data_IF_611955062205
#
_entry.id   IF_611955062205
#
_cell.length_a   1.000
_cell.length_b   1.000
_cell.length_c   1.000
_cell.angle_alpha   90.00
_cell.angle_beta   90.00
_cell.angle_gamma   90.00
#
_symmetry.space_group_name_H-M   'P 1'
#
loop_
_entity.id
_entity.type
_entity.pdbx_description
1 polymer ?
#
# COMPACT_ATOMS: atom_id res chain seq x y z
N UNK A 1 -20.81 -26.14 -0.99
CA UNK A 1 -20.05 -25.95 0.28
C UNK A 1 -21.02 -25.58 0.91
N UNK A 2 -22.05 -26.89 1.30
CA UNK A 2 -22.87 -26.50 2.60
C UNK A 2 -22.42 -26.65 4.01
N UNK A 3 -21.23 -27.18 3.95
CA UNK A 3 -21.23 -27.47 5.45
C UNK A 3 -19.95 -26.27 6.22
N UNK A 4 -19.76 -25.01 5.39
CA UNK A 4 -19.27 -24.11 6.04
C UNK A 4 -20.32 -23.42 6.98
N UNK A 5 -20.07 -23.32 8.00
CA UNK A 5 -21.09 -22.34 9.35
C UNK A 5 -21.53 -21.16 9.09
N UNK A 6 -21.17 -20.45 7.85
CA UNK A 6 -21.93 -19.39 7.28
C UNK A 6 -21.93 -19.61 5.94
N UNK A 7 -22.28 -20.80 5.36
CA UNK A 7 -22.76 -21.20 4.20
C UNK A 7 -24.40 -20.39 3.84
N UNK A 8 -25.09 -20.04 4.73
CA UNK A 8 -26.18 -19.24 4.66
C UNK A 8 -26.09 -17.33 4.51
N UNK A 9 -25.18 -17.08 5.42
CA UNK A 9 -24.84 -15.62 5.66
C UNK A 9 -23.91 -14.98 4.82
N UNK A 10 -22.90 -15.78 4.17
CA UNK A 10 -21.68 -15.02 3.34
C UNK A 10 -21.17 -15.74 2.50
N UNK A 11 -21.11 -14.57 0.93
CA UNK A 11 -20.83 -15.13 -0.12
C UNK A 11 -19.34 -15.29 -0.67
N UNK A 12 -18.74 -16.24 -1.02
CA UNK A 12 -17.45 -15.94 -1.43
C UNK A 12 -16.97 -15.95 -2.58
N UNK A 13 -16.87 -14.85 -3.70
CA UNK A 13 -16.82 -14.05 -4.43
C UNK A 13 -15.07 -15.12 -5.19
N UNK A 14 -15.32 -16.10 -6.09
CA UNK A 14 -14.50 -16.70 -6.96
C UNK A 14 -13.85 -15.85 -8.11
N UNK A 15 -12.85 -15.35 -8.17
CA UNK A 15 -12.02 -14.36 -9.16
C UNK A 15 -12.06 -15.48 -10.82
N UNK A 16 -12.17 -15.54 -11.66
CA UNK A 16 -11.95 -16.56 -12.74
C UNK A 16 -9.94 -16.02 -13.02
N UNK A 17 -9.53 -17.08 -13.26
CA UNK A 17 -8.53 -17.43 -13.96
C UNK A 17 -7.58 -15.98 -14.68
N UNK A 18 -6.64 -15.27 -14.35
CA UNK A 18 -6.12 -14.26 -14.86
C UNK A 18 -6.78 -13.04 -14.32
N UNK A 19 -7.61 -13.21 -13.62
CA UNK A 19 -8.27 -11.64 -13.04
C UNK A 19 -7.29 -11.52 -11.58
N UNK A 20 -6.29 -10.19 -12.02
CA UNK A 20 -5.83 -9.23 -10.76
C UNK A 20 -6.26 -8.34 -10.16
N UNK A 21 -6.56 -9.33 -8.68
CA UNK A 21 -7.24 -8.01 -7.76
C UNK A 21 -5.95 -7.25 -7.00
N UNK A 22 -6.08 -6.02 -7.52
CA UNK A 22 -4.95 -5.23 -6.22
C UNK A 22 -5.62 -4.35 -5.34
N UNK A 23 -5.14 -4.96 -3.77
CA UNK A 23 -6.01 -4.64 -2.86
C UNK A 23 -5.44 -3.07 -2.69
N UNK A 24 -6.59 -2.14 -2.46
CA UNK A 24 -6.78 -1.27 -2.09
C UNK A 24 -6.86 -0.29 -0.65
N UNK A 25 -5.40 -0.21 0.09
CA UNK A 25 -5.27 -0.02 1.55
C UNK A 25 -5.47 1.60 1.50
N UNK A 26 -6.60 1.68 2.67
CA UNK A 26 -7.32 2.71 3.06
C UNK A 26 -6.62 3.47 4.39
N UNK A 27 -5.68 4.33 4.37
CA UNK A 27 -5.22 5.30 4.97
C UNK A 27 -3.89 5.62 5.09
N UNK A 28 -3.20 5.16 5.85
CA UNK A 28 -1.76 5.43 6.08
C UNK A 28 -1.09 4.47 5.86
N UNK A 29 -0.13 4.87 4.18
CA UNK A 29 1.13 3.42 4.50
C UNK A 29 1.33 2.87 5.47
N UNK A 30 1.84 1.06 5.25
CA UNK A 30 2.14 0.70 6.26
C UNK A 30 3.47 1.08 6.83
N UNK A 31 4.26 0.86 7.99
CA UNK A 31 5.60 1.41 8.49
C UNK A 31 6.54 0.86 8.18
N UNK A 32 7.41 1.61 8.11
CA UNK A 32 9.46 1.23 7.40
C UNK A 32 9.56 0.24 8.39
N UNK A 33 10.25 -0.34 7.45
CA UNK A 33 10.96 -1.73 8.74
C UNK A 33 12.02 -1.09 9.15
N UNK A 34 12.99 -0.02 8.69
CA UNK A 34 14.40 0.27 9.01
C UNK A 34 14.34 1.37 10.18
N UNK A 35 12.91 1.47 10.76
CA UNK A 35 13.11 2.28 11.85
C UNK A 35 12.96 1.80 13.34
N UNK A 36 13.57 1.60 13.94
CA UNK A 36 13.37 0.92 15.65
C UNK A 36 12.27 1.29 16.38
N UNK A 37 11.73 2.29 16.25
CA UNK A 37 10.65 2.79 17.02
C UNK A 37 9.58 2.64 16.38
N UNK A 38 9.26 1.75 15.31
CA UNK A 38 8.72 1.82 14.57
C UNK A 38 8.52 -0.20 14.01
N UNK A 39 9.40 -0.46 14.16
CA UNK A 39 9.63 -1.83 14.21
C UNK A 39 8.84 -2.98 14.53
N UNK A 40 8.33 -3.21 15.72
CA UNK A 40 6.85 -3.84 16.72
C UNK A 40 5.98 -3.17 15.51
N UNK A 41 5.27 -2.01 15.45
CA UNK A 41 4.14 -1.75 14.44
C UNK A 41 4.41 -2.52 13.09
N UNK A 42 5.66 -2.40 12.60
CA UNK A 42 5.57 -3.04 11.29
C UNK A 42 5.69 -4.69 11.17
N UNK A 43 6.08 -5.04 12.21
CA UNK A 43 6.30 -6.55 12.47
C UNK A 43 4.67 -7.00 12.68
N UNK A 44 4.11 -6.33 13.59
CA UNK A 44 2.08 -6.28 13.86
C UNK A 44 1.38 -6.15 12.11
N UNK A 45 1.70 -4.93 11.39
CA UNK A 45 1.08 -4.52 10.23
C UNK A 45 1.47 -6.04 9.18
N UNK A 46 2.50 -6.95 9.46
CA UNK A 46 2.75 -7.94 8.28
C UNK A 46 2.48 -9.11 8.73
N UNK A 47 2.25 -9.04 10.08
CA UNK A 47 1.64 -10.26 10.58
C UNK A 47 -0.13 -10.52 10.20
N UNK A 48 -0.61 -9.17 10.50
CA UNK A 48 -2.25 -8.73 10.33
C UNK A 48 -2.39 -9.09 8.81
N UNK A 49 -1.60 -8.61 7.72
CA UNK A 49 -1.89 -8.53 6.72
C UNK A 49 -1.99 -10.36 6.07
N UNK A 50 -0.59 -11.16 6.49
CA UNK A 50 -0.08 -12.17 5.58
C UNK A 50 -0.69 -13.44 6.75
N UNK A 51 -0.71 -13.71 7.78
CA UNK A 51 -1.28 -14.54 8.41
C UNK A 51 -2.69 -14.50 8.68
N UNK A 52 -2.76 -15.81 8.48
CA UNK A 52 -4.93 -16.16 8.59
C UNK A 52 -5.01 -15.85 10.03
N UNK A 53 -5.63 -15.20 10.38
CA UNK A 53 -6.71 -14.89 11.90
C UNK A 53 -7.85 -14.56 11.76
N UNK A 54 -7.88 -14.92 13.24
CA UNK A 54 -10.07 -14.97 13.40
C UNK A 54 -10.14 -13.65 14.55
N UNK A 55 -8.99 -13.99 15.33
CA UNK A 55 -8.82 -12.78 16.29
C UNK A 55 -7.35 -12.69 16.86
N UNK A 56 -7.76 -10.88 16.71
CA UNK A 56 -6.32 -10.61 16.51
C UNK A 56 -5.38 -10.06 17.63
N UNK A 57 -6.23 -10.26 19.01
CA UNK A 57 -5.55 -10.71 20.33
C UNK A 57 -4.34 -12.13 20.61
N UNK A 58 -5.29 -12.98 19.93
CA UNK A 58 -4.73 -14.35 20.25
C UNK A 58 -3.50 -15.19 18.96
N UNK A 59 -4.07 -14.85 17.52
CA UNK A 59 -3.90 -15.38 16.61
C UNK A 59 -2.45 -14.90 16.32
N UNK A 60 -2.35 -13.28 16.31
CA UNK A 60 -0.70 -12.72 15.59
C UNK A 60 0.44 -13.31 16.47
N UNK A 61 0.37 -13.45 17.84
CA UNK A 61 1.47 -13.54 18.40
C UNK A 61 1.31 -14.11 19.95
N UNK A 62 2.35 -15.14 20.38
CA UNK A 62 2.30 -16.08 21.21
C UNK A 62 1.81 -15.12 22.99
N UNK A 63 1.48 -14.95 24.51
CA UNK A 63 1.51 -14.12 25.29
C UNK A 63 3.14 -13.44 25.83
N UNK A 64 3.72 -14.18 25.50
CA UNK A 64 5.20 -14.19 25.88
C UNK A 64 6.27 -13.52 24.24
N UNK A 65 5.60 -13.94 23.11
CA UNK A 65 6.50 -13.35 22.15
C UNK A 65 6.11 -12.05 21.99
N UNK A 66 8.01 -11.33 21.55
CA UNK A 66 7.32 -10.37 21.04
C UNK A 66 6.98 -10.30 19.86
N UNK A 67 6.81 -9.09 18.95
CA UNK A 67 6.43 -8.73 17.24
C UNK A 67 7.34 -9.35 16.37
N UNK A 68 8.82 -9.21 17.03
CA UNK A 68 9.97 -9.62 15.99
C UNK A 68 9.69 -10.84 15.95
N UNK A 69 9.80 -11.35 16.63
CA UNK A 69 9.85 -12.87 17.41
C UNK A 69 8.78 -13.30 16.28
N UNK A 70 7.38 -13.34 16.58
CA UNK A 70 6.62 -13.66 15.99
C UNK A 70 6.41 -13.78 14.57
N UNK A 71 7.18 -12.70 13.83
CA UNK A 71 6.87 -12.33 12.44
C UNK A 71 8.15 -13.17 11.86
N UNK A 72 9.71 -13.30 12.17
CA UNK A 72 10.81 -14.20 12.23
C UNK A 72 9.95 -16.02 11.99
N UNK A 73 9.10 -16.37 13.00
CA UNK A 73 8.96 -17.45 13.40
C UNK A 73 7.46 -17.77 12.23
N UNK A 74 6.61 -16.88 12.06
CA UNK A 74 6.42 -16.88 10.67
C UNK A 74 6.43 -17.10 9.18
N UNK A 75 7.64 -16.06 9.18
CA UNK A 75 8.52 -16.37 8.01
C UNK A 75 9.39 -17.60 7.65
N UNK A 76 10.07 -18.19 8.77
CA UNK A 76 10.98 -19.52 8.65
C UNK A 76 10.09 -20.75 8.01
N UNK A 77 8.92 -20.49 8.23
CA UNK A 77 8.07 -21.61 7.17
C UNK A 77 7.78 -21.59 5.88
N UNK A 78 7.69 -20.13 5.52
CA UNK A 78 7.58 -19.67 4.76
C UNK A 78 7.94 -20.10 3.00
N UNK A 79 7.51 -20.26 1.88
CA UNK A 79 7.68 -20.63 0.82
C UNK A 79 8.30 -19.25 -0.27
N UNK A 80 8.59 -18.21 0.62
CA UNK A 80 9.10 -16.80 0.57
C UNK A 80 8.25 -16.28 -0.11
N UNK A 81 7.03 -16.35 -0.70
CA UNK A 81 5.57 -15.76 -1.42
C UNK A 81 5.82 -14.24 -0.16
N UNK A 82 6.03 -14.46 1.37
CA UNK A 82 5.72 -13.61 1.97
C UNK A 82 6.37 -12.89 1.83
N UNK A 83 7.72 -13.16 1.99
CA UNK A 83 8.75 -12.80 1.75
C UNK A 83 8.94 -11.60 0.78
N UNK A 84 8.54 -12.32 -0.48
CA UNK A 84 8.24 -11.22 -1.58
C UNK A 84 7.71 -10.15 -1.76
N UNK A 85 6.06 -10.45 -0.56
CA UNK A 85 4.84 -9.19 -0.44
C UNK A 85 5.58 -8.03 0.39
N UNK A 86 6.48 -8.84 1.50
CA UNK A 86 7.54 -7.73 2.45
C UNK A 86 8.23 -7.03 1.45
N UNK A 87 8.50 -7.19 0.57
CA UNK A 87 10.10 -6.60 -0.07
C UNK A 87 9.41 -5.89 -1.01
N UNK A 88 8.19 -5.83 -1.49
CA UNK A 88 7.37 -5.21 -2.17
C UNK A 88 7.07 -4.12 -1.46
N UNK A 89 6.16 -4.37 -0.09
CA UNK A 89 6.29 -3.02 0.91
C UNK A 89 7.18 -2.00 0.86
N UNK A 90 8.44 -2.43 1.33
CA UNK A 90 9.75 -1.82 1.61
C UNK A 90 9.76 -1.08 0.67
N UNK A 91 10.04 -1.72 -0.93
CA UNK A 91 10.00 -1.25 -2.45
C UNK A 91 9.73 0.21 -2.44
N UNK A 92 8.42 0.03 -2.25
CA UNK A 92 7.38 1.75 -1.80
C UNK A 92 8.18 2.58 -1.51
N UNK A 93 8.73 2.29 -0.24
CA UNK A 93 9.58 3.51 0.11
C UNK A 93 10.86 4.08 -0.45
N UNK A 94 11.12 3.09 -1.33
CA UNK A 94 12.96 3.21 -1.88
C UNK A 94 12.58 3.83 -3.09
N UNK A 95 11.27 3.98 -3.83
CA UNK A 95 11.00 4.79 -5.05
C UNK A 95 10.37 5.90 -4.25
N UNK A 96 9.09 5.75 -3.31
CA UNK A 96 8.98 7.38 -2.78
C UNK A 96 9.89 8.39 -3.02
N UNK A 97 11.00 7.76 -1.78
CA UNK A 97 12.32 8.70 -1.49
C UNK A 97 12.79 9.21 -2.91
N UNK A 98 12.83 8.48 -3.68
CA UNK A 98 13.17 9.30 -5.44
C UNK A 98 12.65 10.11 -6.35
N UNK A 99 11.27 9.26 -5.91
CA UNK A 99 10.48 10.54 -6.54
C UNK A 99 9.82 11.58 -5.80
N UNK A 100 9.85 11.64 -4.73
CA UNK A 100 10.16 12.76 -4.20
C UNK A 100 11.45 13.89 -3.71
N UNK A 101 12.63 13.31 -4.12
CA UNK A 101 13.69 14.16 -4.30
C UNK A 101 13.92 14.56 -5.68
N UNK A 102 13.45 13.94 -6.76
CA UNK A 102 13.07 14.33 -8.45
C UNK A 102 11.84 15.31 -8.18
N UNK A 103 11.49 15.30 -7.68
CA UNK A 103 10.38 16.27 -7.33
C UNK A 103 10.82 17.98 -6.97
N UNK A 104 11.42 17.90 -5.65
CA UNK A 104 12.16 18.75 -5.11
C UNK A 104 13.43 19.90 -6.00
N UNK A 105 14.32 18.64 -6.75
CA UNK A 105 14.68 19.36 -8.03
C UNK A 105 14.01 20.02 -8.77
N UNK A 106 12.62 19.72 -9.85
CA UNK A 106 12.03 20.22 -10.49
C UNK A 106 11.43 21.50 -10.30
N UNK A 107 11.49 21.54 -8.79
CA UNK A 107 10.61 22.75 -8.09
C UNK A 107 11.89 23.83 -8.05
N UNK A 108 12.93 23.31 -7.86
CA UNK A 108 14.13 24.32 -7.44
C UNK A 108 14.85 24.65 -8.78
N UNK A 109 14.59 23.94 -10.27
CA UNK A 109 14.76 24.74 -11.41
C UNK A 109 13.80 25.72 -12.12
N UNK A 110 12.77 25.86 -11.50
CA UNK A 110 11.97 26.66 -12.23
C UNK A 110 12.66 28.53 -11.93
N UNK A 111 12.81 28.84 -10.74
CA UNK A 111 13.30 30.31 -11.17
C UNK A 111 14.24 30.98 -11.88
N UNK A 112 14.03 30.57 -13.02
CA UNK A 112 14.86 30.96 -14.25
C UNK A 112 14.77 30.82 -15.67
N UNK A 113 13.23 31.17 -16.09
CA UNK A 113 13.16 31.11 -17.05
C UNK A 113 12.31 32.40 -17.71
N UNK A 114 12.46 33.48 -18.43
CA UNK A 114 11.24 34.67 -18.45
C UNK A 114 10.64 33.92 -19.63
N UNK A 115 9.53 34.70 -19.24
CA UNK A 115 8.12 35.43 -20.33
C UNK A 115 7.97 34.86 -21.47
N UNK A 116 6.90 34.51 -21.44
CA UNK A 116 6.20 34.74 -22.73
C UNK A 116 4.34 34.35 -22.40
N UNK A 117 4.44 35.90 -22.24
CA UNK A 117 2.77 36.38 -22.65
C UNK A 117 1.98 35.82 -23.41
N UNK A 118 2.04 34.82 -23.72
CA UNK A 118 0.34 34.72 -25.19
C UNK A 118 -0.88 35.44 -24.29
N UNK A 119 -0.98 36.81 -24.76
CA UNK A 119 -2.56 37.39 -24.78
C UNK A 119 -3.05 36.68 -25.61
N UNK A 120 -3.92 35.50 -25.21
CA UNK A 120 -5.35 35.34 -25.86
C UNK A 120 -6.10 35.78 -26.28
N UNK A 121 -6.34 36.76 -26.60
CA UNK A 121 -7.23 37.87 -27.45
C UNK A 121 -8.44 37.58 -27.38
N UNK A 122 -9.31 38.03 -26.29
CA UNK A 122 -11.09 37.86 -26.15
C UNK A 122 -11.59 37.31 -28.01
N UNK A 123 -12.06 36.71 -28.26
CA UNK A 123 -12.54 36.50 -29.23
C UNK A 123 -14.24 36.18 -28.84
N UNK A 124 -14.70 37.75 -28.88
CA UNK A 124 -16.65 37.54 -28.84
C UNK A 124 -16.93 36.34 -29.04
N UNK A 125 -18.36 36.12 -28.29
CA UNK A 125 -19.65 35.55 -28.99
C UNK A 125 -20.40 36.08 -30.59
N UNK A 126 -20.34 35.62 -31.15
CA UNK A 126 -21.47 35.63 -32.23
C UNK A 126 -22.46 34.26 -32.01
N UNK A 127 -23.84 34.97 -31.60
CA UNK A 127 -24.81 34.16 -31.41
C UNK A 127 -25.62 34.44 -32.75
N UNK A 128 -25.48 33.58 -33.57
CA UNK A 128 -26.01 33.49 -34.44
C UNK A 128 -27.23 32.15 -34.47
N UNK A 129 -28.76 32.77 -34.19
CA UNK A 129 -29.97 31.96 -34.30
C UNK A 129 -30.42 32.32 -35.29
N UNK A 130 -30.73 30.69 -36.40
CA UNK A 130 -31.77 31.26 -37.61
C UNK A 130 -31.96 29.76 -37.74
#
# INVERSE_FOLDING_TARGET
MPSHPRSQSALRVNCSEGHRNLPNFIGRWFPKQDDPEQLDAHCAAMLVLLKPWRCLETDLKGRTETWTQALTNFLADDDGRNQHIISGIQFFYQTKATADRLREMHTAGDEGENGRDIDDEDQEYGDDEE
#
